data_IF_174279162924
#
_entry.id   IF_174279162924
#
_cell.length_a   1.000
_cell.length_b   1.000
_cell.length_c   1.000
_cell.angle_alpha   90.00
_cell.angle_beta   90.00
_cell.angle_gamma   90.00
#
_symmetry.space_group_name_H-M   'P 1'
#
loop_
_entity.id
_entity.type
_entity.pdbx_description
1 polymer ?
#
# COMPACT_ATOMS: atom_id res chain seq x y z
N UNK A 1 -10.27 -13.06 -18.48
CA UNK A 1 -10.08 -12.90 -17.00
C UNK A 1 -11.58 -12.38 -16.84
N UNK A 2 -12.67 -13.07 -16.23
CA UNK A 2 -13.98 -12.10 -15.32
C UNK A 2 -14.09 -11.64 -14.40
N UNK A 3 -13.80 -9.89 -14.42
CA UNK A 3 -13.67 -9.54 -13.01
C UNK A 3 -15.43 -9.05 -12.45
N UNK A 4 -15.55 -9.57 -11.77
CA UNK A 4 -16.85 -9.40 -11.04
C UNK A 4 -16.96 -8.65 -9.25
N UNK A 5 -18.01 -8.80 -9.03
CA UNK A 5 -17.80 -7.75 -8.12
C UNK A 5 -17.37 -8.72 -6.44
N UNK A 6 -16.91 -9.90 -6.87
CA UNK A 6 -16.37 -10.77 -5.87
C UNK A 6 -15.07 -10.93 -5.49
N UNK A 7 -14.42 -10.10 -6.99
CA UNK A 7 -12.82 -10.25 -7.59
C UNK A 7 -12.26 -9.49 -6.87
N UNK A 8 -11.12 -9.41 -5.70
CA UNK A 8 -10.25 -8.50 -5.14
C UNK A 8 -8.81 -8.86 -5.78
N UNK A 9 -8.06 -7.30 -5.34
CA UNK A 9 -6.68 -7.40 -5.64
C UNK A 9 -6.02 -7.32 -4.17
N UNK A 10 -5.59 -7.82 -4.09
CA UNK A 10 -4.06 -8.40 -3.26
C UNK A 10 -2.69 -7.73 -3.72
N UNK A 11 -2.14 -6.69 -2.45
CA UNK A 11 -1.00 -6.20 -2.99
C UNK A 11 0.04 -6.45 -1.76
N UNK A 12 0.84 -6.79 -1.75
CA UNK A 12 1.93 -7.17 -0.71
C UNK A 12 3.12 -6.93 -0.33
N UNK A 13 3.06 -6.53 0.57
CA UNK A 13 4.69 -5.77 1.18
C UNK A 13 6.14 -6.37 0.19
N UNK A 14 6.86 -5.76 0.79
CA UNK A 14 8.41 -6.00 0.03
C UNK A 14 9.70 -5.06 -0.65
N UNK A 15 8.88 -3.94 0.40
CA UNK A 15 9.90 -2.77 -0.02
C UNK A 15 10.15 -2.23 -1.28
N UNK A 16 11.49 -2.21 -1.94
CA UNK A 16 11.57 -2.62 -3.23
C UNK A 16 11.47 -3.41 -3.97
N UNK A 17 11.07 -4.75 -3.78
CA UNK A 17 10.19 -5.89 -4.39
C UNK A 17 9.40 -5.98 -5.44
N UNK A 18 8.42 -4.33 -4.68
CA UNK A 18 7.41 -3.55 -4.94
C UNK A 18 7.06 -3.61 -6.56
N UNK A 19 8.70 -3.08 -6.28
CA UNK A 19 8.52 -2.18 -8.45
C UNK A 19 8.03 -3.53 -9.58
N UNK A 20 8.57 -4.73 -9.54
CA UNK A 20 7.46 -5.29 -9.94
C UNK A 20 6.36 -5.04 -10.04
N UNK A 21 5.21 -5.37 -8.62
CA UNK A 21 3.56 -4.37 -8.90
C UNK A 21 3.75 -3.15 -9.76
N UNK A 22 4.67 -2.22 -9.42
CA UNK A 22 4.63 -1.12 -10.02
C UNK A 22 3.90 -1.61 -11.60
N UNK A 23 4.35 -2.66 -12.51
CA UNK A 23 4.52 -2.76 -14.01
C UNK A 23 3.33 -3.26 -14.32
N UNK A 24 2.81 -4.41 -13.42
CA UNK A 24 1.57 -5.12 -12.85
C UNK A 24 -0.07 -3.97 -12.98
N UNK A 25 0.49 -2.86 -12.15
CA UNK A 25 -0.69 -2.03 -12.20
C UNK A 25 -0.68 -0.95 -12.95
N UNK A 26 0.21 -0.90 -13.77
CA UNK A 26 0.53 0.07 -14.55
C UNK A 26 -0.35 -0.53 -15.85
N UNK A 27 0.14 -2.15 -16.28
CA UNK A 27 -0.58 -2.91 -17.34
C UNK A 27 -2.23 -2.82 -17.13
N UNK A 28 -2.60 -3.19 -15.89
CA UNK A 28 -3.95 -2.94 -15.31
C UNK A 28 -4.44 -1.78 -15.41
N UNK A 29 -3.96 -0.62 -15.72
CA UNK A 29 -4.63 0.55 -16.11
C UNK A 29 -4.53 1.02 -17.44
N UNK A 30 -3.22 0.51 -18.44
CA UNK A 30 -3.34 0.52 -19.42
C UNK A 30 -4.25 -0.31 -20.48
N UNK A 31 -4.97 -1.21 -19.51
CA UNK A 31 -6.06 -2.29 -19.81
C UNK A 31 -7.63 -1.83 -19.46
N UNK A 32 -7.57 -0.46 -18.86
CA UNK A 32 -8.78 -0.20 -17.95
C UNK A 32 -9.63 -1.20 -17.25
N UNK A 33 -8.21 -2.16 -16.48
CA UNK A 33 -9.08 -3.12 -15.67
C UNK A 33 -9.06 -2.53 -13.94
N UNK A 34 -10.10 -2.52 -13.46
CA UNK A 34 -10.79 -1.96 -12.39
C UNK A 34 -11.05 -3.19 -11.26
N UNK A 35 -10.86 -3.30 -10.02
CA UNK A 35 -11.28 -4.18 -9.45
C UNK A 35 -12.00 -3.68 -8.25
N UNK A 36 -13.17 -4.01 -7.42
CA UNK A 36 -13.92 -3.46 -7.07
C UNK A 36 -13.62 -3.40 -5.41
N UNK A 37 -12.42 -4.39 -5.34
CA UNK A 37 -11.88 -4.29 -4.10
C UNK A 37 -10.51 -4.47 -3.92
N UNK A 38 -9.34 -3.62 -3.43
CA UNK A 38 -8.52 -3.58 -2.95
C UNK A 38 -7.41 -3.82 -2.16
N UNK A 39 -7.08 -4.91 -1.25
CA UNK A 39 -6.13 -4.28 -0.49
C UNK A 39 -4.52 -4.46 -0.13
N UNK A 40 -3.92 -3.58 0.77
CA UNK A 40 -2.13 -3.21 0.17
C UNK A 40 -1.90 -3.71 1.43
N UNK A 41 -0.69 -4.18 1.75
CA UNK A 41 0.43 -4.04 2.97
C UNK A 41 1.90 -3.16 2.78
N UNK A 42 2.23 -2.20 2.72
CA UNK A 42 3.37 -1.23 2.69
C UNK A 42 3.49 -0.99 1.63
N UNK A 43 4.68 -1.50 0.70
CA UNK A 43 5.09 -0.83 -0.53
C UNK A 43 3.52 -1.38 -1.62
N UNK A 44 2.88 -2.61 -1.32
CA UNK A 44 1.65 -2.45 -1.82
C UNK A 44 0.92 -1.25 -1.32
N UNK A 45 0.65 -1.03 -0.45
CA UNK A 45 -0.23 0.03 0.46
C UNK A 45 0.32 1.09 -0.20
N UNK A 46 1.48 1.18 -0.70
CA UNK A 46 1.77 2.83 -1.41
C UNK A 46 1.84 2.49 -3.23
N UNK A 47 2.19 1.41 -3.45
CA UNK A 47 1.43 1.53 -5.06
C UNK A 47 0.17 1.63 -5.13
N UNK A 48 -0.66 0.78 -4.31
CA UNK A 48 -2.26 0.60 -4.75
C UNK A 48 -2.64 2.00 -4.28
N UNK A 49 -2.30 2.98 -4.44
CA UNK A 49 -2.62 3.78 -3.86
C UNK A 49 -2.40 4.75 -5.32
N UNK A 50 -1.18 4.70 -6.28
CA UNK A 50 -1.25 5.04 -7.47
C UNK A 50 -2.16 4.47 -8.58
N UNK A 51 -2.64 3.32 -8.34
CA UNK A 51 -3.28 2.42 -9.26
C UNK A 51 -4.86 2.64 -9.02
N UNK A 52 -5.52 3.14 -7.72
CA UNK A 52 -6.57 3.34 -7.34
C UNK A 52 -6.72 5.24 -7.40
N UNK A 53 -5.81 6.11 -7.74
CA UNK A 53 -6.24 7.50 -8.79
C UNK A 53 -5.81 7.73 -9.93
N UNK A 54 -5.39 5.67 -10.38
CA UNK A 54 -5.30 5.95 -11.44
C UNK A 54 -3.64 7.16 -12.21
N UNK A 55 -3.26 7.32 -11.48
CA UNK A 55 -2.07 8.26 -11.74
C UNK A 55 -1.13 7.06 -12.31
N UNK A 56 -1.17 6.59 -13.89
CA UNK A 56 -0.28 5.71 -14.61
C UNK A 56 1.11 6.17 -14.64
N UNK A 57 2.25 5.12 -13.87
CA UNK A 57 3.17 4.98 -14.04
C UNK A 57 4.22 6.05 -12.72
N UNK A 58 3.44 6.54 -11.68
CA UNK A 58 3.54 6.96 -10.68
C UNK A 58 3.98 6.17 -9.75
N UNK A 59 3.57 5.12 -9.51
CA UNK A 59 4.58 4.01 -8.47
C UNK A 59 5.92 3.74 -9.05
N UNK A 60 6.27 3.25 -10.27
CA UNK A 60 7.12 3.66 -11.01
C UNK A 60 8.62 4.45 -10.62
N UNK A 61 8.01 5.79 -11.15
CA UNK A 61 8.54 6.63 -10.90
C UNK A 61 8.92 7.63 -9.38
N UNK A 62 8.32 7.16 -8.35
CA UNK A 62 7.89 7.55 -6.97
C UNK A 62 9.65 6.42 -6.67
N UNK A 63 9.42 5.23 -6.90
CA UNK A 63 10.30 3.75 -6.44
C UNK A 63 11.69 3.81 -6.83
N UNK A 64 11.66 4.55 -8.37
CA UNK A 64 12.72 3.92 -9.08
C UNK A 64 13.83 5.36 -9.53
N UNK A 65 12.89 6.39 -10.54
CA UNK A 65 13.37 7.85 -10.88
C UNK A 65 13.68 8.65 -9.44
N UNK A 66 12.50 8.90 -8.45
CA UNK A 66 12.77 9.69 -7.38
C UNK A 66 14.10 8.88 -6.81
N UNK A 67 13.80 7.50 -6.25
CA UNK A 67 15.13 7.21 -5.43
C UNK A 67 16.70 7.21 -6.22
N UNK A 68 16.79 7.16 -7.44
CA UNK A 68 18.28 7.43 -7.87
C UNK A 68 18.41 8.84 -7.57
N UNK A 69 17.26 10.29 -8.20
CA UNK A 69 17.36 11.52 -7.82
C UNK A 69 17.60 11.89 -6.71
N UNK A 70 17.18 11.15 -5.42
CA UNK A 70 16.90 12.07 -3.76
C UNK A 70 17.76 10.71 -2.86
N UNK A 71 17.60 9.57 -3.58
CA UNK A 71 18.29 8.62 -2.46
C UNK A 71 18.03 8.34 -1.08
N UNK A 72 16.11 8.74 -1.28
CA UNK A 72 15.86 8.77 -0.03
C UNK A 72 15.28 7.75 0.91
N UNK A 73 16.44 6.32 0.49
CA UNK A 73 16.58 4.90 1.41
C UNK A 73 18.09 4.53 1.36
N UNK A 74 17.90 4.56 2.55
CA UNK A 74 19.57 3.84 3.30
C UNK A 74 20.00 4.01 4.71
N UNK A 75 20.90 3.14 4.75
CA UNK A 75 21.95 3.31 6.31
C UNK A 75 22.27 4.28 6.79
N UNK A 76 22.47 5.33 5.79
CA UNK A 76 22.52 7.19 6.18
C UNK A 76 21.86 7.58 7.01
N UNK A 77 20.53 7.14 7.22
CA UNK A 77 19.35 8.12 7.46
C UNK A 77 19.22 7.17 8.67
N UNK A 78 19.94 6.19 8.79
CA UNK A 78 19.61 5.21 10.28
C UNK A 78 20.63 6.48 10.89
N UNK A 79 21.66 6.71 10.76
CA UNK A 79 22.63 7.37 11.90
C UNK A 79 22.25 8.95 11.93
N UNK A 80 21.49 9.67 10.90
CA UNK A 80 20.69 11.04 10.91
C UNK A 80 19.62 11.15 11.70
N UNK A 81 18.80 10.00 10.88
CA UNK A 81 17.13 10.31 11.41
C UNK A 81 16.69 8.96 12.73
N UNK A 82 17.31 7.91 12.55
CA UNK A 82 17.04 6.83 13.42
C UNK A 82 16.07 5.64 12.44
N UNK A 83 16.03 6.40 11.20
CA UNK A 83 15.23 5.71 10.04
C UNK A 83 15.84 5.22 9.04
N UNK A 84 15.37 4.24 8.48
CA UNK A 84 16.16 3.85 7.10
C UNK A 84 16.02 4.33 5.67
N UNK A 85 14.73 5.28 6.06
CA UNK A 85 14.14 5.76 4.86
C UNK A 85 13.80 7.50 4.98
N UNK A 86 13.40 8.51 4.17
CA UNK A 86 13.01 10.15 4.55
C UNK A 86 11.70 9.94 4.76
N UNK A 87 10.98 9.43 5.28
CA UNK A 87 9.80 9.27 5.82
C UNK A 87 8.72 10.84 5.09
N UNK A 88 9.44 12.02 5.75
CA UNK A 88 9.00 13.31 5.55
C UNK A 88 9.23 13.75 3.82
N UNK A 89 9.95 13.14 3.19
CA UNK A 89 10.23 13.20 1.97
C UNK A 89 9.14 12.62 1.24
N UNK A 90 9.13 11.07 1.44
CA UNK A 90 8.62 10.08 0.73
C UNK A 90 6.68 10.41 0.85
N UNK A 91 6.61 10.51 2.26
CA UNK A 91 5.07 10.89 2.59
C UNK A 91 4.66 12.56 2.45
N UNK A 92 5.55 13.22 2.80
CA UNK A 92 4.87 15.00 2.64
C UNK A 92 5.63 15.41 1.47
N UNK A 93 7.23 16.00 1.14
CA UNK A 93 7.65 16.19 -0.45
C UNK A 93 7.17 16.13 -1.23
N UNK A 94 7.31 14.39 -1.53
CA UNK A 94 6.50 14.22 -3.05
C UNK A 94 5.16 14.01 -3.20
N UNK A 95 4.17 13.42 -2.10
CA UNK A 95 3.05 14.18 -2.34
C UNK A 95 2.17 15.28 -2.85
N UNK A 96 3.06 16.54 -1.95
CA UNK A 96 2.48 17.26 -2.20
C UNK A 96 3.21 18.79 -3.62
N UNK A 97 4.50 18.14 -3.52
CA UNK A 97 5.27 19.36 -4.07
C UNK A 97 5.81 18.60 -5.46
N UNK A 98 6.43 17.29 -5.24
CA UNK A 98 7.58 16.56 -6.24
C UNK A 98 7.00 16.07 -7.20
N UNK A 99 6.14 15.20 -6.61
CA UNK A 99 5.04 14.22 -7.82
C UNK A 99 3.34 14.28 -7.10
N UNK A 100 2.64 15.09 -7.55
CA UNK A 100 1.75 15.55 -6.79
C UNK A 100 1.07 14.41 -6.77
N UNK A 101 0.16 13.82 -6.12
CA UNK A 101 -1.00 13.09 -5.66
C UNK A 101 -2.37 13.17 -5.99
N UNK A 102 -2.94 12.79 -6.92
CA UNK A 102 -4.41 13.21 -7.31
C UNK A 102 -5.14 12.50 -6.41
N UNK A 103 -5.49 13.28 -5.17
CA UNK A 103 -6.60 13.17 -4.09
C UNK A 103 -8.09 13.11 -4.55
N UNK A 104 -8.18 14.37 -5.37
CA UNK A 104 -10.24 14.37 -6.20
C UNK A 104 -9.81 12.59 -6.45
N UNK A 105 -9.64 12.26 -7.90
CA UNK A 105 -9.13 10.87 -8.57
C UNK A 105 -9.28 9.80 -7.38
N UNK A 106 -8.75 10.21 -6.22
CA UNK A 106 -8.37 8.75 -5.45
C UNK A 106 -9.94 8.59 -4.77
N UNK A 107 -10.22 9.62 -4.56
CA UNK A 107 -11.56 9.76 -3.37
C UNK A 107 -13.06 9.56 -4.39
N UNK A 108 -13.20 10.27 -5.35
CA UNK A 108 -13.82 9.70 -6.49
C UNK A 108 -13.98 8.36 -6.99
N UNK A 109 -12.56 7.54 -6.62
CA UNK A 109 -12.71 6.22 -7.72
C UNK A 109 -13.72 5.08 -6.85
N UNK A 110 -14.64 4.14 -7.39
CA UNK A 110 -15.49 3.47 -7.03
C UNK A 110 -15.03 2.52 -5.96
N UNK A 111 -13.95 2.17 -6.71
CA UNK A 111 -13.25 0.67 -5.38
C UNK A 111 -13.10 0.90 -4.11
N UNK A 112 -13.07 0.33 -3.34
CA UNK A 112 -12.96 0.47 -1.88
C UNK A 112 -11.08 -0.23 -1.82
N UNK A 113 -10.94 0.69 -0.90
CA UNK A 113 -9.12 0.08 -1.00
C UNK A 113 -8.94 0.43 0.95
N UNK A 114 -8.06 -0.92 1.03
CA UNK A 114 -7.79 -0.89 2.32
C UNK A 114 -6.79 -1.05 2.65
N UNK A 115 -6.06 -0.14 3.59
CA UNK A 115 -4.24 -0.80 3.69
C UNK A 115 -4.47 -1.29 5.11
N UNK A 116 -3.50 -2.08 5.10
CA UNK A 116 -3.40 -3.12 6.79
C UNK A 116 -1.91 -2.29 6.97
N UNK A 117 -2.19 -2.04 8.37
CA UNK A 117 -1.61 -1.64 9.68
C UNK A 117 -1.34 -2.77 10.64
N UNK A 118 -0.45 -2.45 11.94
CA UNK A 118 -0.32 -3.29 12.86
C UNK A 118 -0.64 -2.28 14.31
N UNK A 119 -1.81 -2.73 15.09
CA UNK A 119 -1.86 -1.62 15.89
C UNK A 119 -0.62 -2.12 17.26
N UNK A 120 -0.14 -1.25 17.86
CA UNK A 120 1.16 -1.52 18.67
C UNK A 120 0.77 -1.83 20.08
N UNK A 121 -0.91 -1.08 20.38
CA UNK A 121 -1.50 -1.88 21.24
C UNK A 121 -2.04 -3.22 21.47
N UNK A 122 -2.51 -3.84 20.59
CA UNK A 122 -3.40 -4.76 20.81
C UNK A 122 -2.47 -6.19 19.84
N UNK A 123 -1.01 -5.69 19.01
CA UNK A 123 -0.61 -6.66 18.52
C UNK A 123 -1.46 -7.46 17.48
N UNK A 124 -2.39 -6.45 17.01
CA UNK A 124 -3.57 -7.33 15.59
C UNK A 124 -3.14 -6.38 14.59
N UNK A 125 -3.82 -6.60 13.08
CA UNK A 125 -3.74 -6.22 12.44
C UNK A 125 -4.88 -5.32 12.23
N UNK A 126 -5.11 -3.92 11.50
CA UNK A 126 -6.07 -3.03 11.60
C UNK A 126 -6.03 -3.03 10.19
N UNK A 127 -7.48 -3.01 9.19
CA UNK A 127 -7.82 -2.83 7.76
C UNK A 127 -8.38 -1.68 7.51
N UNK A 128 -7.52 -0.43 6.90
CA UNK A 128 -8.36 1.07 7.53
C UNK A 128 -8.36 1.55 6.19
N UNK A 129 -9.65 2.31 5.85
CA UNK A 129 -10.04 2.71 4.82
C UNK A 129 -10.10 4.37 5.32
N UNK A 130 -9.75 5.23 4.03
CA UNK A 130 -10.00 6.82 3.99
C UNK A 130 -10.67 6.91 2.43
N UNK A 131 -11.25 7.74 2.34
CA UNK A 131 -12.16 8.40 1.26
C UNK A 131 -12.90 9.76 1.05
N UNK A 132 -12.16 10.67 2.64
CA UNK A 132 -12.22 11.97 2.36
C UNK A 132 -11.04 12.83 2.77
N UNK A 133 -10.35 12.24 4.07
CA UNK A 133 -9.46 13.82 4.50
C UNK A 133 -7.62 12.64 4.09
N UNK A 134 -7.58 14.16 3.41
CA UNK A 134 -6.47 13.85 3.03
C UNK A 134 -4.97 13.37 3.84
N UNK A 135 -5.09 13.94 4.72
CA UNK A 135 -3.97 13.75 6.04
C UNK A 135 -4.07 12.44 6.75
N UNK A 136 -5.52 11.99 6.86
CA UNK A 136 -5.42 10.45 7.06
C UNK A 136 -4.94 9.49 6.43
N UNK A 137 -5.52 9.58 5.30
CA UNK A 137 -4.62 9.07 4.06
C UNK A 137 -3.20 8.76 3.87
N UNK A 138 -2.55 9.67 3.97
CA UNK A 138 -0.97 9.63 4.41
C UNK A 138 -0.73 9.21 5.55
N UNK A 139 -1.08 9.38 6.77
CA UNK A 139 -0.83 8.67 8.09
C UNK A 139 -0.91 7.40 7.83
N UNK A 140 -2.34 6.55 7.64
CA UNK A 140 -2.49 5.24 6.91
C UNK A 140 -1.56 4.90 6.46
N UNK A 141 -1.29 5.26 5.03
CA UNK A 141 0.03 4.46 4.07
C UNK A 141 1.41 4.55 4.56
N UNK A 142 1.28 5.96 5.59
CA UNK A 142 2.92 5.93 6.23
C UNK A 142 2.83 5.15 7.48
N UNK A 143 1.84 4.81 8.11
CA UNK A 143 1.59 3.75 9.36
C UNK A 143 2.15 2.07 8.40
N UNK A 144 1.12 2.16 7.53
CA UNK A 144 1.17 0.78 7.00
C UNK A 144 3.00 0.36 6.12
N UNK A 145 3.50 1.51 5.86
CA UNK A 145 5.39 1.14 5.67
C UNK A 145 6.01 1.60 7.16
N UNK A 146 5.32 1.37 8.05
CA UNK A 146 6.32 1.99 9.00
C UNK A 146 7.16 0.41 10.01
N UNK A 147 8.29 0.01 9.57
CA UNK A 147 8.76 -1.09 9.83
C UNK A 147 9.37 -0.74 11.18
N UNK A 148 9.68 -1.57 12.25
CA UNK A 148 9.85 -1.49 13.15
C UNK A 148 11.27 -1.61 12.82
N UNK A 149 11.70 -1.03 14.39
CA UNK A 149 13.39 -0.47 14.65
C UNK A 149 13.99 0.18 13.57
N UNK A 150 13.48 0.37 12.04
CA UNK A 150 14.42 1.16 11.11
C UNK A 150 13.46 2.06 10.91
N UNK A 151 12.23 2.10 10.69
CA UNK A 151 11.36 3.33 10.59
C UNK A 151 10.58 4.01 12.35
N UNK A 152 10.17 5.37 11.77
CA UNK A 152 9.72 5.92 13.17
C UNK A 152 7.86 5.34 13.18
N UNK A 153 6.95 5.09 14.97
CA UNK A 153 5.47 4.53 14.96
C UNK A 153 5.30 6.03 14.04
N UNK A 154 3.87 5.89 13.76
CA UNK A 154 2.97 6.72 12.86
C UNK A 154 1.67 6.33 13.63
N UNK A 155 1.12 7.36 14.35
CA UNK A 155 0.00 7.44 14.76
C UNK A 155 -1.54 7.63 13.50
N UNK A 156 -2.34 6.63 13.60
CA UNK A 156 -3.70 7.14 13.01
C UNK A 156 -4.44 6.72 13.89
N UNK A 157 -5.10 7.98 13.94
CA UNK A 157 -6.67 8.13 14.88
C UNK A 157 -5.84 7.68 16.61
N UNK A 158 -5.01 8.32 16.66
CA UNK A 158 -4.25 8.56 17.71
C UNK A 158 -4.02 6.84 18.71
N UNK A 159 -3.85 6.61 17.79
CA UNK A 159 -3.54 5.23 18.06
C UNK A 159 -2.08 4.50 16.99
N UNK A 160 -0.85 4.45 17.97
CA UNK A 160 0.43 4.07 17.75
C UNK A 160 0.10 2.60 16.50
N UNK A 161 0.71 3.07 15.28
CA UNK A 161 0.96 1.68 14.35
C UNK A 161 2.06 1.47 13.65
N UNK A 162 2.49 0.53 13.21
CA UNK A 162 3.44 0.09 12.54
C UNK A 162 2.91 -1.24 11.09
N UNK A 163 4.21 -1.15 10.58
CA UNK A 163 3.83 -2.47 9.10
C UNK A 163 2.62 -2.89 8.97
N UNK A 164 1.73 -3.48 8.59
CA UNK A 164 0.72 -4.25 8.44
C UNK A 164 1.65 -5.57 8.27
N UNK A 165 2.36 -5.74 7.32
CA UNK A 165 3.11 -7.54 7.27
C UNK A 165 4.22 -7.92 8.36
N UNK A 166 3.73 -7.41 9.68
CA UNK A 166 4.27 -7.58 11.22
C UNK A 166 3.32 -8.76 11.64
N UNK A 167 2.20 -8.86 11.26
CA UNK A 167 1.24 -9.26 12.02
C UNK A 167 0.37 -10.02 10.87
N UNK A 168 0.03 -9.60 9.52
CA UNK A 168 -0.36 -10.16 8.62
C UNK A 168 -0.22 -10.87 7.39
N UNK A 169 0.88 -10.68 6.59
CA UNK A 169 1.97 -11.52 6.13
C UNK A 169 1.19 -12.96 6.41
N UNK A 170 0.87 -13.99 7.04
CA UNK A 170 1.08 -15.06 7.23
C UNK A 170 -0.60 -15.36 6.53
N UNK A 171 -1.66 -14.14 6.85
CA UNK A 171 -3.24 -14.54 6.25
C UNK A 171 -3.01 -14.11 5.04
N UNK A 172 -3.29 -12.54 4.84
CA UNK A 172 -3.25 -12.80 3.17
C UNK A 172 -2.48 -13.44 2.90
N UNK A 173 -1.14 -13.94 3.34
CA UNK A 173 -0.44 -15.02 2.38
C UNK A 173 -0.51 -16.55 2.78
N UNK A 174 -1.15 -16.92 3.83
CA UNK A 174 -1.86 -18.28 4.04
C UNK A 174 -2.97 -18.76 3.25
N UNK A 175 -3.10 -18.25 2.22
CA UNK A 175 -4.08 -18.63 1.07
C UNK A 175 -3.74 -19.71 0.73
N UNK A 176 -2.69 -20.19 1.22
CA UNK A 176 -2.49 -21.56 0.80
C UNK A 176 -3.42 -22.65 1.31
N UNK A 177 -4.60 -22.05 1.97
CA UNK A 177 -5.90 -22.55 2.37
C UNK A 177 -6.62 -21.86 1.39
N UNK A 178 -6.31 -20.81 0.58
CA UNK A 178 -7.64 -20.46 -0.11
C UNK A 178 -7.72 -21.12 -1.37
N UNK A 179 -8.63 -21.80 -1.61
CA UNK A 179 -8.48 -22.39 -3.22
C UNK A 179 -9.22 -21.49 -3.94
N UNK A 180 -8.98 -20.76 -3.54
CA UNK A 180 -9.99 -19.21 -4.73
C UNK A 180 -9.19 -18.27 -4.70
N UNK A 181 -7.48 -18.45 -4.32
CA UNK A 181 -6.43 -17.44 -5.28
C UNK A 181 -6.73 -18.19 -6.86
N UNK A 182 -6.90 -17.94 -7.25
CA UNK A 182 -6.90 -18.31 -9.02
C UNK A 182 -5.56 -17.91 -10.04
N UNK A 183 -4.51 -16.77 -9.23
CA UNK A 183 -3.55 -16.24 -10.31
C UNK A 183 -2.60 -15.83 -8.83
N UNK A 184 -1.21 -16.04 -8.96
CA UNK A 184 -0.05 -15.62 -8.31
C UNK A 184 0.95 -14.71 -9.29
N UNK A 185 0.77 -13.74 -9.09
CA UNK A 185 2.08 -13.15 -9.70
C UNK A 185 2.99 -13.12 -8.30
N UNK A 186 4.29 -12.49 -8.58
CA UNK A 186 4.67 -11.95 -7.20
C UNK A 186 4.36 -10.63 -7.06
N UNK A 187 4.12 -11.17 -5.62
CA UNK A 187 3.34 -9.85 -4.66
C UNK A 187 1.91 -9.08 -5.23
N UNK A 188 1.32 -9.72 -5.81
CA UNK A 188 0.41 -9.46 -6.32
C UNK A 188 -0.62 -10.44 -6.66
N UNK A 189 -2.05 -10.78 -6.22
CA UNK A 189 -3.13 -11.91 -6.12
C UNK A 189 -3.89 -11.10 -5.90
N UNK A 190 -4.81 -12.40 -7.17
CA UNK A 190 -6.44 -11.96 -7.69
C UNK A 190 -7.19 -13.30 -6.35
N UNK A 191 -7.90 -12.67 -5.78
CA UNK A 191 -8.95 -13.56 -4.54
C UNK A 191 -10.27 -13.52 -5.31
N UNK A 192 -10.64 -14.31 -5.16
CA UNK A 192 -12.40 -14.69 -4.85
C UNK A 192 -13.19 -14.49 -4.11
N UNK A 193 -14.18 -13.86 -4.00
CA UNK A 193 -14.84 -13.98 -2.21
C UNK A 193 -14.70 -14.20 -1.21
N UNK A 194 -12.79 -13.91 -0.88
CA UNK A 194 -12.90 -13.50 0.56
C UNK A 194 -12.96 -12.22 1.09
N UNK A 195 -13.48 -11.34 0.36
CA UNK A 195 -13.98 -10.29 1.48
C UNK A 195 -14.89 -10.05 2.10
N UNK A 196 -16.10 -10.91 2.10
CA UNK A 196 -17.33 -10.93 2.93
C UNK A 196 -17.00 -11.02 4.65
N UNK A 197 -15.78 -11.89 4.55
CA UNK A 197 -14.98 -11.87 6.02
C UNK A 197 -14.55 -10.46 6.95
N UNK A 198 -13.97 -9.77 6.09
CA UNK A 198 -13.69 -8.04 6.65
C UNK A 198 -14.38 -7.23 6.68
N UNK A 199 -16.06 -7.16 6.51
CA UNK A 199 -16.93 -6.35 6.42
C UNK A 199 -18.05 -6.63 7.92
N UNK A 200 -17.27 -6.82 8.63
CA UNK A 200 -17.91 -6.23 10.22
C UNK A 200 -17.69 -5.25 11.00
#
# INVERSE_FOLDING_TARGET
>A
MVIDEKTGLVLEGGGMRGVFTCGVLDYFMDKKIRFPYTIGVSAGACNGLSYMSGQRGRAKFSNIDLLEQYDYIGVKYLFKKRNIMDFDLLFGEFPEHILPYDYDAYFSSPGRYVMVTTNCRTGRANYLEEKKDKKRIIDIVRASSSLPYVCPITYVDDVPMLDGGIVDLPEIGRTDSCAKCRHRLPFVRLCEGVFSSFVK
#
